data_IF_536769088484
#
_entry.id   IF_536769088484
#
_cell.length_a   1.000
_cell.length_b   1.000
_cell.length_c   1.000
_cell.angle_alpha   90.00
_cell.angle_beta   90.00
_cell.angle_gamma   90.00
#
_symmetry.space_group_name_H-M   'P 1'
#
loop_
_entity.id
_entity.type
_entity.pdbx_description
1 polymer ?
#
# COMPACT_ATOMS: atom_id res chain seq x y z
N UNK A 1 -9.41 -18.86 -5.06
CA UNK A 1 -7.86 -17.80 -4.73
C UNK A 1 -8.17 -17.50 -3.49
N UNK A 2 -7.69 -17.47 -2.36
CA UNK A 2 -7.55 -17.10 -1.04
C UNK A 2 -6.00 -16.05 -0.63
N UNK A 3 -6.27 -14.73 -0.22
CA UNK A 3 -5.36 -14.26 0.29
C UNK A 3 -5.34 -14.04 1.78
N UNK A 4 -4.13 -14.00 2.27
CA UNK A 4 -4.08 -14.00 3.91
C UNK A 4 -3.09 -13.65 4.80
N UNK A 5 -2.63 -12.79 6.09
CA UNK A 5 -2.03 -12.43 6.40
C UNK A 5 -1.56 -12.84 7.64
N UNK A 6 0.02 -13.18 8.16
CA UNK A 6 0.30 -13.70 9.53
C UNK A 6 0.27 -12.33 10.24
N UNK A 7 0.70 -11.15 9.76
CA UNK A 7 0.47 -10.07 10.36
C UNK A 7 -0.45 -9.08 10.80
N UNK A 8 -1.66 -9.70 10.42
CA UNK A 8 -2.51 -9.10 10.59
C UNK A 8 -4.27 -10.07 10.21
N UNK A 9 -5.45 -10.00 10.31
CA UNK A 9 -6.20 -10.63 10.69
C UNK A 9 -7.42 -9.63 9.29
N UNK A 10 -8.13 -10.60 8.45
CA UNK A 10 -8.77 -9.50 8.04
C UNK A 10 -9.85 -8.53 8.44
N UNK A 11 -10.01 -7.30 7.90
CA UNK A 11 -10.51 -5.96 9.01
C UNK A 11 -9.63 -5.43 10.72
N UNK A 12 -8.28 -6.34 10.71
CA UNK A 12 -8.17 -6.03 11.43
C UNK A 12 -7.34 -4.89 11.93
N UNK A 13 -6.79 -4.74 12.99
CA UNK A 13 -5.48 -3.66 12.66
C UNK A 13 -4.20 -4.08 12.32
N UNK A 14 -3.67 -3.11 11.47
CA UNK A 14 -2.52 -3.31 10.95
C UNK A 14 -1.41 -3.05 11.86
N UNK A 15 -0.05 -3.72 12.35
CA UNK A 15 0.59 -3.36 13.57
C UNK A 15 1.52 -2.35 13.07
N UNK A 16 2.02 -1.52 14.06
CA UNK A 16 2.19 -0.25 13.67
C UNK A 16 3.79 -0.36 13.56
N UNK A 17 4.40 -1.95 13.33
CA UNK A 17 5.62 -2.23 12.40
C UNK A 17 5.50 -1.95 10.95
N UNK A 18 4.41 -2.51 10.40
CA UNK A 18 3.60 -2.27 9.07
C UNK A 18 3.52 -0.78 8.73
N UNK A 19 3.21 -0.31 9.66
CA UNK A 19 2.91 1.72 9.16
C UNK A 19 4.12 2.60 8.77
N UNK A 20 4.10 3.59 8.29
CA UNK A 20 5.01 4.39 8.19
C UNK A 20 4.85 5.07 9.44
N UNK A 21 3.60 5.47 10.04
CA UNK A 21 4.07 6.03 11.03
C UNK A 21 2.99 5.48 12.16
N UNK A 22 3.29 5.89 13.66
CA UNK A 22 2.58 5.25 14.60
C UNK A 22 2.47 6.18 15.55
N UNK A 23 0.81 6.38 16.33
CA UNK A 23 0.69 7.55 17.38
C UNK A 23 2.04 7.89 18.28
N UNK A 24 1.89 8.93 18.81
CA UNK A 24 2.80 9.68 19.60
C UNK A 24 1.97 10.63 20.00
N UNK A 25 2.83 10.44 21.75
CA UNK A 25 1.83 11.69 23.02
C UNK A 25 1.87 13.07 22.50
N UNK A 26 3.05 13.40 22.00
CA UNK A 26 3.15 15.31 21.85
C UNK A 26 3.53 15.49 20.50
N UNK A 27 3.79 14.72 19.77
CA UNK A 27 3.89 15.27 18.34
C UNK A 27 3.02 14.58 17.56
N UNK A 28 1.83 14.54 18.09
CA UNK A 28 0.84 13.51 16.62
C UNK A 28 1.11 12.02 16.66
N UNK A 29 2.36 11.87 15.95
CA UNK A 29 3.06 10.73 15.09
C UNK A 29 4.68 10.58 15.25
N UNK A 30 5.19 9.50 15.21
CA UNK A 30 6.40 8.98 15.32
C UNK A 30 6.38 7.90 14.20
N UNK A 31 7.48 8.23 13.52
CA UNK A 31 8.10 7.65 12.18
C UNK A 31 8.15 6.04 12.69
N UNK A 32 7.68 5.02 12.08
CA UNK A 32 7.52 3.64 12.35
C UNK A 32 8.96 2.95 11.53
N UNK A 33 8.85 1.67 11.55
CA UNK A 33 9.51 0.24 11.25
C UNK A 33 9.09 0.16 9.21
N UNK A 34 7.94 0.58 9.07
CA UNK A 34 7.81 0.46 7.79
C UNK A 34 8.09 -0.65 6.95
N UNK A 35 7.63 -1.90 7.11
CA UNK A 35 7.78 -3.27 6.88
C UNK A 35 6.68 -3.75 5.78
N UNK A 36 6.72 -4.02 5.40
CA UNK A 36 5.78 -4.58 4.43
C UNK A 36 5.46 -5.74 5.11
N UNK A 37 3.79 -5.86 5.37
CA UNK A 37 3.30 -7.39 6.12
C UNK A 37 3.75 -8.37 5.34
N UNK A 38 3.58 -9.24 6.51
CA UNK A 38 3.43 -11.01 5.66
C UNK A 38 2.49 -11.09 4.93
N UNK A 39 2.22 -11.86 3.60
CA UNK A 39 1.19 -12.44 2.69
C UNK A 39 1.51 -13.44 2.34
N UNK A 40 0.36 -14.23 2.33
CA UNK A 40 0.47 -15.75 1.67
C UNK A 40 -0.97 -16.05 0.49
N UNK A 41 -1.11 -16.86 0.09
CA UNK A 41 -1.89 -16.86 -0.65
C UNK A 41 -2.28 -18.48 -1.72
N UNK A 42 -3.40 -18.81 -1.60
CA UNK A 42 -3.59 -20.26 -2.46
C UNK A 42 -4.60 -20.71 -3.12
N UNK A 43 -4.71 -21.86 -3.56
CA UNK A 43 -6.12 -22.02 -4.70
C UNK A 43 -5.87 -21.11 -5.85
N UNK A 44 -4.34 -20.22 -6.50
CA UNK A 44 -4.27 -19.91 -7.24
C UNK A 44 -4.58 -20.80 -9.06
N UNK A 45 -5.65 -20.47 -9.84
CA UNK A 45 -5.87 -20.99 -11.15
C UNK A 45 -4.34 -21.77 -11.71
N UNK A 46 -4.24 -22.89 -12.34
CA UNK A 46 -3.31 -23.52 -12.69
C UNK A 46 -2.98 -22.91 -14.05
N UNK A 47 -3.35 -22.26 -14.39
CA UNK A 47 -2.98 -21.60 -15.67
C UNK A 47 -2.43 -19.82 -15.51
N UNK A 48 -2.33 -19.52 -14.40
CA UNK A 48 -1.73 -18.54 -13.92
C UNK A 48 0.13 -18.46 -14.11
N UNK A 49 0.16 -17.25 -14.90
CA UNK A 49 1.45 -17.37 -15.17
C UNK A 49 2.39 -16.32 -14.48
N UNK A 50 1.64 -15.02 -13.63
CA UNK A 50 2.01 -14.03 -12.75
C UNK A 50 1.33 -13.49 -12.03
N UNK A 51 1.79 -12.98 -10.79
CA UNK A 51 0.64 -12.34 -9.72
C UNK A 51 1.06 -10.68 -9.98
N UNK A 52 0.45 -9.73 -9.80
CA UNK A 52 0.00 -8.62 -8.76
C UNK A 52 -0.44 -8.32 -8.15
N UNK A 53 -0.06 -7.41 -7.23
CA UNK A 53 -0.74 -7.16 -5.78
C UNK A 53 -0.54 -5.54 -5.80
N UNK A 54 -1.50 -5.25 -5.63
CA UNK A 54 -1.50 -4.02 -5.23
C UNK A 54 -2.29 -3.26 -3.68
N UNK A 55 -1.50 -2.04 -3.02
CA UNK A 55 -2.43 -2.16 -1.43
C UNK A 55 -2.40 -0.43 -1.71
N UNK A 56 -3.96 -0.53 -1.78
CA UNK A 56 -4.39 0.66 -1.50
C UNK A 56 -5.52 1.43 -0.52
N UNK A 57 -5.78 2.87 -0.22
CA UNK A 57 -6.17 3.14 0.60
C UNK A 57 -7.52 4.14 0.16
N UNK A 58 -8.86 3.89 0.25
CA UNK A 58 -9.58 4.73 -0.54
C UNK A 58 -10.72 5.55 0.67
N UNK A 59 -9.91 5.88 2.02
CA UNK A 59 -10.52 6.47 2.84
C UNK A 59 -9.21 7.88 2.86
N UNK A 60 -8.77 7.70 1.76
CA UNK A 60 -7.77 9.72 1.91
C UNK A 60 -8.16 10.93 1.49
N UNK A 61 -8.57 11.48 2.18
CA UNK A 61 -9.12 13.23 2.36
C UNK A 61 -8.73 13.87 0.64
N UNK A 62 -9.84 14.80 0.18
CA UNK A 62 -9.62 14.50 -1.67
C UNK A 62 -9.41 15.90 -1.43
N UNK A 63 -9.33 16.77 0.07
CA UNK A 63 -8.48 18.03 0.01
C UNK A 63 -8.02 17.94 1.21
N UNK A 64 -6.47 18.74 1.27
CA UNK A 64 -5.82 18.80 2.43
C UNK A 64 -5.82 19.88 3.58
N UNK A 65 -6.85 20.64 3.45
CA UNK A 65 -7.00 21.95 3.83
C UNK A 65 -7.20 22.13 5.05
N UNK A 66 -7.36 20.90 6.06
CA UNK A 66 -7.82 20.21 7.49
C UNK A 66 -6.94 18.97 7.72
N UNK A 67 -6.06 18.61 6.87
CA UNK A 67 -5.33 17.50 7.02
C UNK A 67 -3.99 18.02 8.54
N UNK A 68 -3.83 17.47 9.34
CA UNK A 68 -3.37 17.16 10.09
C UNK A 68 -2.93 18.82 10.95
N UNK A 69 -4.01 19.76 10.70
CA UNK A 69 -3.83 21.17 11.66
C UNK A 69 -4.65 20.74 13.01
N UNK A 70 -4.10 21.65 13.64
CA UNK A 70 -4.07 21.54 15.27
C UNK A 70 -5.82 22.56 15.45
N UNK A 71 -6.27 21.95 16.47
CA UNK A 71 -7.24 22.64 16.34
C UNK A 71 -8.71 22.07 15.38
N UNK A 72 -8.40 21.52 14.23
CA UNK A 72 -9.27 21.00 13.28
C UNK A 72 -9.56 19.44 12.99
N UNK A 73 -10.36 19.04 12.50
CA UNK A 73 -10.54 17.32 11.87
C UNK A 73 -10.41 17.42 10.47
N UNK A 74 -10.28 16.34 9.96
CA UNK A 74 -11.24 16.08 8.63
C UNK A 74 -12.01 15.20 8.86
N UNK A 75 -13.36 15.79 8.12
CA UNK A 75 -14.76 15.78 8.74
C UNK A 75 -14.84 14.53 7.95
N UNK A 76 -15.59 13.35 8.45
CA UNK A 76 -16.63 11.99 7.90
C UNK A 76 -16.71 12.38 6.59
N UNK A 77 -17.92 13.04 6.66
CA UNK A 77 -18.67 13.37 5.46
C UNK A 77 -17.63 14.04 4.02
N UNK A 78 -16.40 14.24 4.33
CA UNK A 78 -15.40 15.12 3.30
C UNK A 78 -15.48 14.02 1.98
N UNK A 79 -15.17 14.06 0.88
CA UNK A 79 -15.40 13.28 -0.22
C UNK A 79 -13.48 12.55 -0.11
N UNK A 80 -13.67 11.27 -0.13
CA UNK A 80 -12.62 9.97 -0.51
C UNK A 80 -11.90 9.84 -1.59
N UNK A 81 -10.72 9.81 -1.59
CA UNK A 81 -9.96 8.95 -2.98
C UNK A 81 -9.00 8.21 -2.43
N UNK A 82 -9.10 7.28 -3.52
CA UNK A 82 -7.69 6.21 -3.71
C UNK A 82 -6.11 6.91 -3.74
N UNK A 83 -5.52 6.09 -2.79
CA UNK A 83 -4.19 6.19 -2.41
C UNK A 83 -3.11 5.00 -2.75
N UNK A 84 -2.21 4.67 -3.20
CA UNK A 84 -1.77 3.77 -3.44
C UNK A 84 -0.29 3.43 -3.13
N UNK A 85 -0.35 2.28 -1.91
CA UNK A 85 0.66 2.21 -1.23
C UNK A 85 1.72 1.35 -1.21
N UNK A 86 1.29 0.40 -2.18
CA UNK A 86 2.04 -0.67 -2.93
C UNK A 86 1.47 -0.98 -4.48
N UNK A 87 2.76 -0.99 -5.39
CA UNK A 87 2.32 -1.35 -6.95
C UNK A 87 2.98 -2.87 -7.18
N UNK A 88 3.18 -3.78 -6.73
CA UNK A 88 4.07 -4.87 -7.05
C UNK A 88 3.44 -5.77 -7.83
N UNK A 89 4.03 -5.89 -9.50
CA UNK A 89 3.73 -6.81 -10.33
C UNK A 89 4.93 -7.89 -11.02
N UNK A 90 4.62 -8.62 -12.06
CA UNK A 90 5.14 -9.52 -12.45
C UNK A 90 6.02 -10.52 -11.42
N UNK A 91 5.22 -10.85 -10.38
CA UNK A 91 5.89 -11.75 -9.30
C UNK A 91 5.06 -13.12 -10.01
N UNK A 92 6.14 -14.12 -10.07
CA UNK A 92 6.16 -15.40 -10.73
C UNK A 92 5.19 -16.62 -10.07
N UNK A 93 4.42 -16.82 -10.61
CA UNK A 93 3.37 -18.32 -10.61
C UNK A 93 4.20 -19.31 -9.14
N UNK A 94 5.19 -19.65 -9.11
CA UNK A 94 6.04 -20.24 -8.07
C UNK A 94 6.04 -19.62 -6.88
N UNK A 95 5.87 -18.83 -6.97
CA UNK A 95 5.75 -17.50 -5.66
C UNK A 95 3.81 -17.84 -4.88
N UNK A 96 3.68 -18.31 -3.89
CA UNK A 96 2.83 -18.42 -2.58
C UNK A 96 2.99 -17.60 -1.51
N UNK A 97 3.83 -16.68 -1.38
CA UNK A 97 4.36 -16.34 0.00
C UNK A 97 4.98 -15.22 -0.53
N UNK A 98 4.55 -14.04 0.57
CA UNK A 98 5.78 -12.72 0.61
C UNK A 98 6.22 -12.58 2.11
N UNK A 99 7.24 -12.44 2.38
CA UNK A 99 7.64 -12.49 4.15
C UNK A 99 7.39 -11.13 4.82
N UNK A 100 7.48 -10.35 6.12
CA UNK A 100 7.17 -9.37 6.43
C UNK A 100 8.53 -9.15 6.33
N UNK A 101 8.79 -7.39 5.89
CA UNK A 101 10.14 -6.66 5.75
C UNK A 101 10.55 -7.71 4.41
N UNK A 102 9.71 -8.66 3.31
CA UNK A 102 10.85 -8.97 2.48
C UNK A 102 10.81 -7.07 0.75
N UNK A 103 10.01 -7.05 1.39
CA UNK A 103 10.16 -5.47 0.25
C UNK A 103 10.25 -4.22 0.45
N UNK A 104 9.96 -4.30 1.80
CA UNK A 104 10.49 -3.08 2.65
C UNK A 104 10.98 -3.16 4.21
N UNK A 105 11.92 -3.01 4.43
CA UNK A 105 12.04 -2.90 5.90
C UNK A 105 13.02 -1.41 6.50
N UNK A 106 12.23 -0.23 6.35
CA UNK A 106 12.63 1.17 7.07
C UNK A 106 11.95 2.52 5.84
N UNK A 107 11.61 3.32 6.06
CA UNK A 107 11.19 4.82 5.72
C UNK A 107 13.06 5.02 4.97
N UNK A 108 12.83 5.15 3.51
CA UNK A 108 13.67 5.63 2.91
C UNK A 108 13.80 7.36 2.41
N UNK A 109 13.77 7.75 2.80
CA UNK A 109 14.04 9.80 2.36
C UNK A 109 14.30 9.80 0.51
N UNK A 110 12.79 10.62 0.13
CA UNK A 110 13.17 10.34 -1.56
C UNK A 110 12.74 8.99 -2.30
N UNK A 111 12.03 8.30 -1.57
CA UNK A 111 11.66 7.05 -2.01
C UNK A 111 12.63 6.24 -2.05
N UNK A 112 12.13 4.86 -1.83
CA UNK A 112 13.08 3.46 -2.56
C UNK A 112 13.51 3.04 -3.54
N UNK A 113 14.40 2.66 -3.82
CA UNK A 113 15.21 2.22 -5.58
C UNK A 113 13.77 1.41 -6.19
N UNK A 114 14.05 1.38 -7.81
CA UNK A 114 12.88 0.96 -8.35
C UNK A 114 13.24 0.79 -10.16
N UNK A 115 12.22 0.47 -10.92
CA UNK A 115 11.12 -0.75 -10.59
C UNK A 115 11.95 -1.94 -10.24
N UNK A 116 12.84 -2.50 -10.69
CA UNK A 116 13.22 -3.96 -10.16
C UNK A 116 13.64 -4.21 -8.54
N UNK A 117 12.91 -5.20 -8.41
CA UNK A 117 12.65 -5.94 -7.44
C UNK A 117 12.56 -7.82 -7.08
N UNK A 118 12.74 -7.97 -6.09
CA UNK A 118 12.84 -9.35 -6.04
C UNK A 118 12.56 -10.38 -6.50
N UNK A 119 12.48 -11.85 -6.49
CA UNK A 119 11.86 -12.72 -7.78
C UNK A 119 11.71 -12.40 -8.87
N UNK A 120 12.26 -11.40 -9.31
CA UNK A 120 12.46 -11.08 -11.01
C UNK A 120 11.00 -9.59 -10.69
N UNK A 121 10.65 -9.65 -9.79
CA UNK A 121 9.08 -8.63 -9.96
C UNK A 121 9.88 -7.38 -10.34
N UNK A 122 8.28 -6.68 -10.38
CA UNK A 122 8.82 -4.79 -10.64
C UNK A 122 7.72 -4.15 -9.29
N UNK A 123 8.43 -3.04 -9.02
CA UNK A 123 7.24 -2.00 -8.36
C UNK A 123 7.10 -1.08 -8.97
N UNK A 124 5.97 -0.38 -8.84
CA UNK A 124 5.84 0.96 -9.31
C UNK A 124 5.82 1.67 -8.29
N UNK A 125 5.83 3.16 -8.94
CA UNK A 125 5.63 4.45 -7.42
C UNK A 125 4.10 4.17 -7.07
N UNK A 126 4.37 4.95 -5.74
CA UNK A 126 3.05 4.90 -4.64
C UNK A 126 2.55 6.11 -4.33
N UNK A 127 2.06 6.65 -4.04
CA UNK A 127 1.03 7.80 -3.89
C UNK A 127 1.80 8.64 -3.03
N UNK A 128 3.25 8.52 -2.27
CA UNK A 128 4.07 9.00 -1.46
C UNK A 128 4.72 9.96 -2.12
N UNK A 129 5.16 9.44 -3.49
CA UNK A 129 6.10 10.79 -4.27
C UNK A 129 5.09 11.56 -4.94
N UNK A 130 4.13 11.58 -5.19
CA UNK A 130 2.89 12.99 -5.34
C UNK A 130 3.07 13.80 -3.99
N UNK A 131 2.50 12.72 -2.87
CA UNK A 131 2.50 13.54 -1.14
C UNK A 131 3.77 14.21 -0.98
N UNK A 132 4.90 13.52 -0.79
CA UNK A 132 5.60 14.81 -0.91
C UNK A 132 6.57 15.51 -1.66
N UNK A 133 5.84 15.63 -2.99
CA UNK A 133 6.33 16.47 -4.51
C UNK A 133 7.03 17.67 -3.54
N UNK A 134 5.98 18.18 -2.54
CA UNK A 134 6.58 19.91 -2.19
C UNK A 134 7.63 19.53 -0.83
N UNK A 135 7.91 18.37 -0.36
CA UNK A 135 9.19 18.76 0.62
C UNK A 135 10.28 18.15 0.01
N UNK A 136 11.54 19.34 0.67
CA UNK A 136 12.77 19.19 0.89
C UNK A 136 13.37 18.18 0.42
N UNK A 137 13.45 17.42 1.32
CA UNK A 137 13.69 16.46 2.22
C UNK A 137 13.21 15.04 1.95
N UNK A 138 12.16 14.90 1.73
CA UNK A 138 11.22 13.90 1.51
C UNK A 138 11.28 13.89 -0.20
N UNK A 139 11.18 14.85 -0.81
CA UNK A 139 10.78 14.38 -2.19
C UNK A 139 11.24 13.97 -3.12
N UNK A 140 10.92 12.56 -3.96
CA UNK A 140 11.31 11.92 -4.69
C UNK A 140 10.67 10.90 -4.87
N UNK A 141 10.93 9.03 -6.14
CA UNK A 141 10.28 8.32 -6.65
C UNK A 141 10.43 7.49 -5.56
N UNK A 142 8.55 7.23 -4.68
CA UNK A 142 8.48 6.31 -3.92
C UNK A 142 8.17 5.22 -4.80
N UNK A 143 9.30 4.22 -4.55
CA UNK A 143 8.79 2.67 -5.45
C UNK A 143 8.61 2.02 -4.33
N UNK A 144 7.55 0.76 -4.54
CA UNK A 144 7.31 -0.52 -3.96
C UNK A 144 6.42 0.01 -1.87
N UNK A 145 6.47 -0.93 -1.25
CA UNK A 145 5.40 -0.75 0.30
C UNK A 145 6.12 0.80 0.98
N UNK A 146 5.11 1.32 1.11
CA UNK A 146 5.16 2.29 2.13
C UNK A 146 3.90 2.46 2.81
N UNK A 147 3.93 2.17 3.96
CA UNK A 147 2.58 1.94 4.67
C UNK A 147 1.69 2.83 5.49
N UNK A 148 0.65 2.58 6.21
CA UNK A 148 -0.41 3.96 6.75
C UNK A 148 0.18 4.53 7.50
N UNK A 149 -0.10 6.25 6.97
CA UNK A 149 0.06 7.42 7.61
C UNK A 149 -1.07 8.29 7.45
N UNK A 150 -2.38 7.52 7.73
CA UNK A 150 -3.90 8.88 7.58
C UNK A 150 -3.71 10.14 8.43
N UNK A 151 -3.96 10.84 8.27
CA UNK A 151 -4.29 12.38 8.98
C UNK A 151 -4.97 12.11 10.62
N UNK A 152 -3.54 12.06 11.32
CA UNK A 152 -3.85 12.37 12.70
C UNK A 152 -5.37 12.84 13.59
N UNK A 153 -5.84 13.41 12.46
CA UNK A 153 -7.10 14.16 12.77
C UNK A 153 -8.08 14.31 11.84
N UNK A 154 -8.12 12.43 11.71
CA UNK A 154 -9.34 12.07 10.81
C UNK A 154 -10.08 11.49 11.59
N UNK A 155 -11.17 11.78 11.50
CA UNK A 155 -12.81 11.34 11.94
C UNK A 155 -12.83 9.51 11.44
N UNK A 156 -12.45 9.30 11.17
CA UNK A 156 -12.71 8.09 10.34
C UNK A 156 -11.61 7.12 10.57
N UNK A 157 -11.66 5.71 10.52
CA UNK A 157 -10.72 4.84 10.34
C UNK A 157 -10.58 4.55 8.66
N UNK A 158 -9.17 4.35 8.59
CA UNK A 158 -8.54 4.25 7.03
C UNK A 158 -8.64 2.45 7.09
N UNK A 159 -9.10 1.95 5.76
CA UNK A 159 -8.78 0.54 4.89
C UNK A 159 -7.67 0.60 4.25
N UNK A 160 -6.81 -0.42 4.15
CA UNK A 160 -5.76 -0.47 3.42
C UNK A 160 -6.15 -1.93 2.47
N UNK A 161 -6.51 -1.96 1.28
CA UNK A 161 -6.57 -2.80 0.60
C UNK A 161 -5.95 -3.71 -0.21
N UNK A 162 -5.15 -4.87 0.41
CA UNK A 162 -4.30 -5.30 -0.35
C UNK A 162 -5.26 -7.01 -1.36
N UNK A 163 -5.02 -6.24 -2.76
CA UNK A 163 -5.45 -7.15 -3.66
C UNK A 163 -4.14 -7.83 -4.68
N UNK A 164 -4.49 -9.46 -4.50
CA UNK A 164 -3.74 -9.98 -5.28
C UNK A 164 -4.41 -10.20 -6.45
N UNK A 165 -4.20 -10.29 -7.45
CA UNK A 165 -4.29 -10.66 -9.15
C UNK A 165 -3.74 -11.88 -10.05
N UNK A 166 -3.99 -13.13 -9.83
CA UNK A 166 -3.52 -14.06 -10.72
C UNK A 166 -3.77 -13.63 -12.67
N UNK A 167 -2.53 -14.01 -13.22
CA UNK A 167 -2.46 -13.44 -14.49
C UNK A 167 -2.28 -14.70 -15.83
N UNK A 168 -3.06 -14.67 -16.96
CA UNK A 168 -2.55 -15.06 -17.85
C UNK A 168 -1.75 -14.73 -18.40
N UNK A 169 -0.82 -14.00 -18.39
CA UNK A 169 0.68 -13.31 -18.41
C UNK A 169 1.46 -13.31 -17.53
N UNK A 170 2.53 -14.13 -18.36
CA UNK A 170 3.77 -14.01 -17.01
C UNK A 170 4.66 -12.22 -16.67
N UNK A 171 3.97 -11.36 -17.53
CA UNK A 171 4.55 -10.22 -17.47
C UNK A 171 3.29 -8.94 -17.81
N UNK A 172 3.34 -7.80 -17.00
CA UNK A 172 2.19 -7.09 -17.07
C UNK A 172 2.58 -5.91 -17.87
N UNK A 173 1.82 -5.74 -19.11
CA UNK A 173 1.75 -4.53 -20.22
C UNK A 173 2.31 -3.38 -19.00
N UNK A 174 3.67 -3.08 -18.51
CA UNK A 174 3.76 -1.60 -18.20
C UNK A 174 5.50 -1.02 -17.91
N UNK A 175 5.48 0.06 -18.25
CA UNK A 175 6.83 0.05 -18.55
C UNK A 175 7.52 1.76 -17.85
N UNK A 176 8.94 1.79 -17.55
CA UNK A 176 9.17 3.28 -16.78
C UNK A 176 8.83 3.02 -15.55
N UNK A 177 8.19 4.51 -15.24
CA UNK A 177 8.02 5.10 -13.63
C UNK A 177 5.73 4.52 -13.82
N UNK A 178 5.48 3.18 -13.63
CA UNK A 178 4.30 2.93 -14.03
C UNK A 178 3.68 3.43 -12.83
N UNK A 179 2.40 3.58 -11.93
CA UNK A 179 1.49 3.51 -11.25
C UNK A 179 0.54 2.52 -10.95
N UNK A 180 -0.23 2.53 -10.24
CA UNK A 180 -1.52 1.23 -9.74
C UNK A 180 -2.85 1.89 -10.83
N UNK A 181 -2.80 3.06 -11.19
CA UNK A 181 -3.61 2.89 -12.31
C UNK A 181 -3.73 2.69 -13.95
N UNK A 182 -1.90 2.62 -13.61
CA UNK A 182 -1.78 2.24 -15.45
C UNK A 182 -1.66 0.72 -15.11
N UNK A 183 -1.42 -0.23 -14.03
CA UNK A 183 -1.36 -1.85 -13.67
C UNK A 183 -2.95 -2.02 -14.06
N UNK A 184 -3.88 -1.58 -13.29
CA UNK A 184 -4.82 -1.66 -13.32
C UNK A 184 -5.72 -1.82 -15.25
N UNK A 185 -5.19 -0.71 -15.58
CA UNK A 185 -5.76 -0.74 -16.63
C UNK A 185 -5.07 -1.87 -17.57
N UNK A 186 -3.59 -2.10 -17.87
CA UNK A 186 -2.77 -3.29 -18.47
C UNK A 186 -3.33 -4.72 -17.81
N UNK A 187 -3.75 -5.19 -16.84
CA UNK A 187 -4.24 -6.19 -16.41
C UNK A 187 -5.51 -6.49 -16.94
N UNK A 188 -6.83 -5.44 -17.50
CA UNK A 188 -8.08 -5.58 -17.82
C UNK A 188 -8.32 -7.20 -18.97
N UNK A 189 -8.79 -7.66 -19.17
CA UNK A 189 -8.71 -8.88 -19.47
C UNK A 189 -8.19 -9.78 -19.53
N UNK A 190 -7.10 -9.98 -18.65
CA UNK A 190 -5.85 -10.55 -18.52
C UNK A 190 -6.03 -11.55 -16.93
N UNK A 191 -6.74 -10.90 -16.08
CA UNK A 191 -7.21 -11.37 -14.61
C UNK A 191 -7.89 -12.63 -14.71
N UNK A 192 -7.69 -13.59 -14.14
CA UNK A 192 -7.79 -15.72 -14.12
C UNK A 192 -9.17 -15.48 -12.63
N UNK A 193 -7.96 -14.66 -11.71
CA UNK A 193 -9.04 -14.74 -10.11
C UNK A 193 -8.35 -13.88 -9.59
N UNK A 194 -9.39 -13.12 -8.47
CA UNK A 194 -8.69 -11.92 -7.53
C UNK A 194 -8.77 -12.33 -5.86
N UNK A 195 -8.18 -12.13 -5.35
CA UNK A 195 -8.35 -12.06 -3.72
C UNK A 195 -7.86 -10.63 -3.25
N UNK A 196 -8.85 -10.49 -2.17
CA UNK A 196 -8.55 -9.10 -1.39
C UNK A 196 -8.49 -9.64 0.36
N UNK A 197 -7.66 -8.69 1.05
CA UNK A 197 -7.40 -9.05 2.64
C UNK A 197 -6.80 -7.45 2.86
N UNK A 198 -8.27 -6.75 3.63
CA UNK A 198 -8.51 -5.55 4.07
C UNK A 198 -7.35 -5.66 5.76
N UNK A 199 -6.76 -4.15 5.56
CA UNK A 199 -6.46 -3.90 7.16
C UNK A 199 -7.04 -2.70 7.55
N UNK A 200 -7.27 -2.39 8.50
CA UNK A 200 -7.70 -0.82 9.64
C UNK A 200 -6.38 -0.14 10.04
N UNK A 201 -6.32 1.15 9.69
CA UNK A 201 -5.09 1.96 10.77
C UNK A 201 -6.11 3.20 11.12
N UNK A 202 -5.80 3.93 11.87
CA UNK A 202 -6.21 5.08 12.37
C UNK A 202 -4.72 5.80 13.28
N UNK A 203 -4.34 7.49 12.92
CA UNK A 203 -3.28 8.40 13.76
C UNK A 203 -4.28 8.64 14.78
N UNK A 204 -5.44 8.65 14.69
CA UNK A 204 -5.93 9.65 15.46
C UNK A 204 -6.75 8.93 17.12
N UNK A 205 -6.32 9.37 18.27
CA UNK A 205 -6.20 8.67 19.11
C UNK A 205 -7.74 8.61 19.82
N UNK A 206 -8.82 9.45 19.18
CA UNK A 206 -9.91 9.06 19.44
C UNK A 206 -10.99 7.61 19.05
N UNK A 207 -9.52 7.16 17.94
CA UNK A 207 -10.54 5.65 16.82
C UNK A 207 -9.73 4.42 16.97
N UNK A 208 -8.63 4.59 18.14
CA UNK A 208 -7.10 3.66 18.68
C UNK A 208 -7.86 2.87 19.98
#
# INVERSE_FOLDING_TARGET
>A
MKLSSASFGDNQRIPGACAFAVPHATDHIALSANRNPQLSWSGAPADAKSFVLICHDYDVPSKGDDVNQEGRSVPASLPRVDFYHWVLVDLPAGVSAIAEAEFSDGIVARGKQGPEAKHGARQGLNDYTAWFAGDKEMSGNYYGYDGPCPPWNDEILHHYVFTLYALDSARCAVSGMFRGGDVLKAIEGHVLAKASLTGIYALNPKLV
#
